data_IF_477846801669
#
_entry.id   IF_477846801669
#
_cell.length_a   1.000
_cell.length_b   1.000
_cell.length_c   1.000
_cell.angle_alpha   90.00
_cell.angle_beta   90.00
_cell.angle_gamma   90.00
#
_symmetry.space_group_name_H-M   'P 1'
#
loop_
_entity.id
_entity.type
_entity.pdbx_description
1 polymer ?
#
# COMPACT_ATOMS: atom_id res chain seq x y z
N UNK A 1 -33.43 -45.67 11.20
CA UNK A 1 -33.73 -44.66 12.08
C UNK A 1 -32.78 -43.73 12.21
N UNK A 2 -33.00 -42.90 11.62
CA UNK A 2 -31.83 -41.90 12.25
C UNK A 2 -32.19 -40.35 13.00
N UNK A 3 -30.96 -40.75 14.17
CA UNK A 3 -31.58 -40.11 14.90
C UNK A 3 -31.25 -38.14 14.86
N UNK A 4 -32.22 -37.37 14.18
CA UNK A 4 -32.00 -35.64 14.15
C UNK A 4 -31.75 -35.50 15.63
N UNK A 5 -30.86 -34.56 16.01
CA UNK A 5 -30.32 -34.05 17.23
C UNK A 5 -30.61 -32.61 16.77
N UNK A 6 -31.75 -31.87 17.44
CA UNK A 6 -32.31 -30.49 17.16
C UNK A 6 -31.47 -30.08 18.25
N UNK A 7 -30.41 -28.90 18.19
CA UNK A 7 -29.74 -28.38 18.45
C UNK A 7 -30.20 -26.50 18.44
N UNK A 8 -30.74 -26.55 20.17
CA UNK A 8 -31.37 -25.23 20.39
C UNK A 8 -30.27 -23.76 20.14
N UNK A 9 -29.91 -23.45 19.54
CA UNK A 9 -29.49 -22.05 19.66
C UNK A 9 -29.90 -20.99 20.23
N UNK A 10 -29.27 -20.62 20.87
CA UNK A 10 -29.63 -19.11 22.12
C UNK A 10 -29.52 -17.94 21.02
N UNK A 11 -30.13 -16.92 21.03
CA UNK A 11 -29.93 -15.90 20.42
C UNK A 11 -28.19 -15.25 20.78
N UNK A 12 -27.76 -15.38 21.57
CA UNK A 12 -26.72 -15.04 22.37
C UNK A 12 -25.42 -15.54 21.81
N UNK A 13 -26.03 -16.73 21.00
CA UNK A 13 -24.77 -17.59 20.58
C UNK A 13 -24.85 -17.69 18.92
N UNK A 14 -25.94 -16.90 18.50
CA UNK A 14 -26.23 -16.29 16.94
C UNK A 14 -25.25 -15.13 16.92
N UNK A 15 -25.33 -14.14 18.27
CA UNK A 15 -25.10 -12.66 18.07
C UNK A 15 -23.46 -12.87 18.30
N UNK A 16 -22.73 -13.85 19.27
CA UNK A 16 -21.91 -14.19 19.83
C UNK A 16 -20.85 -14.52 17.95
N UNK A 17 -21.80 -15.39 17.06
CA UNK A 17 -21.24 -16.05 15.93
C UNK A 17 -21.19 -15.26 14.68
N UNK A 18 -22.23 -13.91 15.13
CA UNK A 18 -22.52 -12.93 14.20
C UNK A 18 -21.29 -11.55 14.45
N UNK A 19 -20.92 -11.65 15.49
CA UNK A 19 -19.70 -10.51 15.79
C UNK A 19 -18.46 -11.26 15.53
N UNK A 20 -18.73 -12.62 16.02
CA UNK A 20 -17.04 -13.17 15.27
C UNK A 20 -16.98 -13.08 13.86
N UNK A 21 -18.11 -12.88 13.01
CA UNK A 21 -18.36 -12.71 11.45
C UNK A 21 -18.03 -11.49 11.39
N UNK A 22 -18.29 -10.36 12.08
CA UNK A 22 -17.93 -8.63 11.86
C UNK A 22 -16.20 -8.33 11.94
N UNK A 23 -15.76 -9.21 12.70
CA UNK A 23 -14.28 -9.29 13.09
C UNK A 23 -13.60 -9.42 11.46
N UNK A 24 -12.96 -8.28 11.16
CA UNK A 24 -12.25 -8.90 9.86
C UNK A 24 -11.51 -10.49 10.28
N UNK A 25 -11.93 -11.49 9.57
CA UNK A 25 -10.79 -12.41 10.12
C UNK A 25 -9.47 -12.54 9.56
N UNK A 26 -9.13 -11.49 8.25
CA UNK A 26 -7.62 -11.05 8.04
C UNK A 26 -7.22 -9.80 8.45
N UNK A 27 -6.25 -9.91 8.60
CA UNK A 27 -5.70 -8.24 8.90
C UNK A 27 -4.31 -7.81 8.62
N UNK A 28 -4.17 -7.10 7.55
CA UNK A 28 -2.47 -6.87 6.83
C UNK A 28 -1.55 -6.58 7.55
N UNK A 29 -0.82 -6.93 8.00
CA UNK A 29 0.36 -6.38 8.51
C UNK A 29 1.62 -6.02 7.77
N UNK A 30 1.50 -5.85 6.27
CA UNK A 30 2.50 -5.12 5.60
C UNK A 30 2.80 -5.69 4.40
N UNK A 31 2.98 -5.23 3.25
CA UNK A 31 3.44 -5.23 1.99
C UNK A 31 4.44 -4.58 1.64
N UNK A 32 5.25 -5.24 0.57
CA UNK A 32 6.36 -4.81 -0.43
C UNK A 32 5.91 -5.07 -1.86
N UNK A 33 6.35 -3.88 -2.38
CA UNK A 33 5.89 -3.39 -4.04
C UNK A 33 7.72 -3.74 -4.50
N UNK A 34 7.41 -4.47 -5.51
CA UNK A 34 8.97 -5.31 -6.17
C UNK A 34 8.06 -5.52 -7.17
N UNK A 35 9.00 -4.01 -8.11
CA UNK A 35 8.63 -4.04 -9.73
C UNK A 35 7.01 -3.63 -9.91
N UNK A 36 6.56 -4.62 -10.34
CA UNK A 36 5.24 -4.67 -11.04
C UNK A 36 4.83 -5.98 -10.22
N UNK A 37 4.90 -6.19 -8.78
CA UNK A 37 3.59 -7.38 -8.24
C UNK A 37 4.18 -6.70 -6.59
N UNK A 38 3.10 -7.45 -5.86
CA UNK A 38 2.90 -6.99 -4.38
C UNK A 38 2.82 -8.11 -3.50
N UNK A 39 4.19 -8.80 -2.72
CA UNK A 39 4.39 -9.37 -1.71
C UNK A 39 3.52 -8.55 -0.64
N UNK A 40 2.70 -9.54 0.16
CA UNK A 40 1.98 -8.87 1.01
C UNK A 40 1.63 -9.82 2.72
N UNK A 41 1.84 -9.60 3.77
CA UNK A 41 1.64 -10.48 5.30
C UNK A 41 0.37 -10.00 5.34
N UNK A 42 -0.42 -11.07 6.08
CA UNK A 42 -1.43 -10.76 7.18
C UNK A 42 -1.62 -11.97 7.96
N UNK A 43 -2.51 -11.66 9.10
CA UNK A 43 -2.86 -12.25 10.34
C UNK A 43 -3.96 -12.57 10.07
N UNK A 44 -4.15 -14.01 10.07
CA UNK A 44 -5.77 -14.90 10.09
C UNK A 44 -6.59 -14.94 11.41
N UNK A 45 -7.08 -14.72 11.90
CA UNK A 45 -7.56 -15.39 13.22
C UNK A 45 -8.67 -16.23 13.04
N UNK A 46 -8.49 -17.37 13.28
CA UNK A 46 -9.19 -18.59 13.17
C UNK A 46 -9.97 -19.05 14.41
N UNK A 47 -9.41 -18.64 15.23
CA UNK A 47 -10.62 -18.75 16.47
C UNK A 47 -10.04 -17.91 17.50
N UNK A 48 -10.21 -18.27 18.80
CA UNK A 48 -9.84 -17.16 19.87
C UNK A 48 -8.96 -16.90 20.44
N UNK A 49 -7.73 -16.59 20.22
CA UNK A 49 -6.08 -17.00 20.61
C UNK A 49 -5.47 -17.71 19.56
N UNK A 50 -5.97 -18.02 18.51
CA UNK A 50 -5.55 -18.65 17.10
C UNK A 50 -5.26 -18.01 16.28
N UNK A 51 -3.94 -17.42 16.25
CA UNK A 51 -3.85 -16.09 15.03
C UNK A 51 -2.52 -16.99 14.30
N UNK A 52 -2.79 -16.97 13.02
CA UNK A 52 -1.85 -17.38 11.45
C UNK A 52 -1.36 -16.31 11.44
N UNK A 53 -0.04 -16.25 10.82
CA UNK A 53 0.52 -14.62 10.21
C UNK A 53 0.93 -15.91 8.48
N UNK A 54 0.22 -14.98 7.92
CA UNK A 54 0.52 -15.71 6.29
C UNK A 54 1.56 -14.59 5.51
N UNK A 55 2.46 -15.17 5.34
CA UNK A 55 2.97 -14.13 3.89
C UNK A 55 2.84 -14.74 2.52
N UNK A 56 2.14 -13.98 1.60
CA UNK A 56 1.69 -14.41 0.14
C UNK A 56 2.93 -13.68 -0.87
N UNK A 57 3.27 -14.10 -1.76
CA UNK A 57 3.98 -14.05 -2.60
C UNK A 57 3.04 -14.35 -4.62
N UNK A 58 2.75 -13.29 -5.20
CA UNK A 58 2.27 -12.29 -5.82
C UNK A 58 2.49 -12.77 -7.34
N UNK A 59 2.49 -12.95 -7.90
CA UNK A 59 2.64 -12.80 -9.75
C UNK A 59 1.83 -11.94 -10.75
N UNK A 60 0.81 -11.30 -9.92
CA UNK A 60 0.00 -10.63 -10.30
C UNK A 60 0.12 -9.30 -10.94
N UNK A 61 0.67 -8.84 -11.93
CA UNK A 61 0.60 -7.19 -11.89
C UNK A 61 -0.11 -6.70 -11.10
N UNK A 62 0.18 -5.52 -10.42
CA UNK A 62 -0.65 -4.64 -9.43
C UNK A 62 -1.53 -3.47 -9.88
N UNK A 63 -2.05 -3.34 -9.78
CA UNK A 63 -3.35 -2.17 -10.10
C UNK A 63 -2.30 -0.61 -9.95
N UNK A 64 -2.17 0.29 -10.56
CA UNK A 64 -1.78 1.55 -10.14
C UNK A 64 -2.54 2.55 -9.15
N UNK A 65 -3.50 1.87 -9.03
CA UNK A 65 -3.86 2.50 -7.50
C UNK A 65 -2.84 2.15 -6.08
N UNK A 66 -2.28 1.20 -6.46
CA UNK A 66 -1.71 0.35 -5.61
C UNK A 66 -0.26 1.35 -5.57
N UNK A 67 0.15 1.34 -6.41
CA UNK A 67 1.76 2.25 -6.57
C UNK A 67 1.37 3.59 -6.02
N UNK A 68 0.34 4.43 -6.52
CA UNK A 68 -0.32 6.14 -5.95
C UNK A 68 -0.90 5.83 -4.33
N UNK A 69 -1.23 4.93 -3.59
CA UNK A 69 -1.37 4.38 -2.69
C UNK A 69 -0.29 4.58 -1.56
N UNK A 70 0.86 3.72 -2.50
CA UNK A 70 3.01 3.44 -1.85
C UNK A 70 3.15 5.00 -1.89
N UNK A 71 3.22 5.75 -3.17
CA UNK A 71 3.34 7.02 -3.25
C UNK A 71 3.33 8.38 -2.10
N UNK A 72 2.54 8.02 -1.65
CA UNK A 72 1.66 8.77 -0.34
C UNK A 72 2.72 8.71 0.71
N UNK A 73 2.90 7.38 0.82
CA UNK A 73 3.78 7.12 1.87
C UNK A 73 5.67 7.93 1.94
N UNK A 74 6.26 8.62 0.60
CA UNK A 74 6.99 9.16 0.29
C UNK A 74 7.78 10.07 0.54
N UNK A 75 6.67 11.05 1.16
CA UNK A 75 7.23 12.27 1.74
C UNK A 75 7.58 11.66 3.08
N UNK A 76 6.73 11.07 4.21
CA UNK A 76 6.74 10.23 5.44
C UNK A 76 7.71 9.97 5.46
N UNK A 77 8.15 8.76 4.40
CA UNK A 77 9.73 8.17 4.68
C UNK A 77 10.65 9.36 4.79
N UNK A 78 10.65 10.45 3.81
CA UNK A 78 11.49 11.81 3.64
C UNK A 78 11.36 12.05 5.25
N UNK A 79 10.58 12.50 5.68
CA UNK A 79 10.35 13.54 6.93
C UNK A 79 10.65 12.61 8.21
N UNK A 80 10.34 11.54 8.30
CA UNK A 80 10.44 10.18 9.37
C UNK A 80 11.81 10.09 9.72
N UNK A 81 12.72 9.80 8.49
CA UNK A 81 14.38 9.70 8.43
C UNK A 81 15.02 10.84 8.72
N UNK A 82 14.34 12.26 8.76
CA UNK A 82 14.85 13.38 8.67
C UNK A 82 15.51 13.89 7.80
N UNK A 83 15.39 13.22 6.17
CA UNK A 83 15.64 14.06 4.95
C UNK A 83 15.40 14.98 4.82
N UNK A 84 14.09 15.03 5.08
CA UNK A 84 13.42 16.88 5.03
C UNK A 84 12.63 17.64 6.24
N UNK A 85 13.29 18.20 6.25
CA UNK A 85 11.96 19.05 7.73
C UNK A 85 10.95 19.34 7.39
N UNK A 86 9.98 18.62 8.75
CA UNK A 86 8.91 18.79 8.66
C UNK A 86 8.24 19.99 8.64
N UNK A 87 8.72 21.35 8.78
CA UNK A 87 8.63 22.68 8.55
C UNK A 87 8.61 22.99 7.02
N UNK A 88 9.00 22.32 6.68
CA UNK A 88 9.61 22.53 5.01
C UNK A 88 8.10 22.10 4.08
N UNK A 89 7.23 21.34 4.91
CA UNK A 89 5.92 20.95 3.99
C UNK A 89 4.71 21.64 4.99
N UNK A 90 4.10 22.29 4.17
CA UNK A 90 3.13 23.23 4.76
C UNK A 90 2.02 21.84 5.36
N UNK A 91 1.35 21.34 4.32
CA UNK A 91 0.08 20.19 4.19
C UNK A 91 1.10 19.32 3.29
N UNK A 92 0.97 17.89 3.78
CA UNK A 92 1.31 16.75 3.34
C UNK A 92 0.30 16.64 1.78
N UNK A 93 -0.98 16.69 2.13
CA UNK A 93 -1.79 15.95 1.20
C UNK A 93 -2.03 17.35 0.00
N UNK A 94 -1.28 18.47 0.45
CA UNK A 94 -1.30 19.46 -1.11
C UNK A 94 0.03 18.76 -1.74
N UNK A 95 0.93 17.96 -1.64
CA UNK A 95 1.82 17.50 -2.38
C UNK A 95 1.89 16.78 -3.68
N UNK A 96 1.75 17.53 -4.93
CA UNK A 96 1.18 16.52 -6.14
C UNK A 96 2.64 16.15 -6.65
N UNK A 97 2.44 15.14 -6.99
CA UNK A 97 3.52 14.53 -7.73
C UNK A 97 5.08 15.39 -8.59
N UNK A 98 5.85 15.40 -8.38
CA UNK A 98 6.93 16.03 -9.23
C UNK A 98 6.79 16.06 -10.40
N UNK A 99 6.24 17.02 -11.42
CA UNK A 99 6.90 17.42 -12.71
C UNK A 99 7.61 18.52 -12.94
N UNK A 100 8.36 18.24 -13.91
CA UNK A 100 9.56 19.28 -14.74
C UNK A 100 9.27 20.36 -15.25
N UNK A 101 7.81 20.50 -15.78
CA UNK A 101 7.47 21.74 -16.83
C UNK A 101 6.59 22.16 -15.64
N UNK A 102 6.00 21.72 -14.43
CA UNK A 102 5.38 22.75 -13.58
C UNK A 102 6.10 23.00 -11.81
N UNK A 103 7.14 22.13 -11.62
CA UNK A 103 7.47 22.76 -10.57
C UNK A 103 9.04 22.88 -11.02
N UNK A 104 9.52 23.91 -10.11
CA UNK A 104 11.11 24.58 -10.11
C UNK A 104 12.21 23.08 -9.49
N UNK A 105 13.15 23.20 -10.42
CA UNK A 105 14.38 22.01 -9.36
C UNK A 105 14.76 22.67 -8.32
N UNK A 106 14.17 21.77 -7.18
CA UNK A 106 14.53 21.96 -5.89
C UNK A 106 13.58 22.73 -5.22
N UNK A 107 12.60 22.57 -5.88
CA UNK A 107 11.39 22.97 -5.01
C UNK A 107 10.98 21.09 -4.17
N UNK A 108 9.91 21.58 -3.09
CA UNK A 108 9.49 20.20 -2.26
C UNK A 108 9.43 18.92 -2.99
N UNK A 109 8.43 19.30 -3.82
CA UNK A 109 8.15 17.94 -4.92
C UNK A 109 9.45 17.44 -5.44
N UNK A 110 10.20 18.34 -5.77
CA UNK A 110 11.31 17.73 -6.40
C UNK A 110 12.46 16.86 -5.30
N UNK A 111 12.75 17.48 -4.12
CA UNK A 111 13.31 16.47 -3.19
C UNK A 111 12.28 15.59 -2.92
N UNK A 112 10.74 15.12 -2.53
CA UNK A 112 10.17 14.22 -2.39
C UNK A 112 10.24 13.04 -3.20
N UNK A 113 10.07 13.73 -4.51
CA UNK A 113 10.43 13.12 -5.24
C UNK A 113 11.91 11.85 -5.53
N UNK A 114 12.46 12.22 -5.16
CA UNK A 114 13.84 11.44 -4.96
C UNK A 114 13.46 10.18 -4.01
N UNK A 115 12.63 10.14 -3.35
CA UNK A 115 12.01 8.99 -2.36
C UNK A 115 11.18 8.09 -2.94
N UNK A 116 11.24 6.78 -2.50
CA UNK A 116 10.12 5.87 -2.98
C UNK A 116 10.37 4.59 -1.79
N UNK A 117 8.74 4.84 -1.27
CA UNK A 117 8.26 3.77 -0.09
C UNK A 117 8.11 2.68 -0.83
N UNK A 118 8.81 1.21 -0.41
CA UNK A 118 8.57 0.02 -1.63
C UNK A 118 7.98 -1.05 -0.65
N UNK A 119 8.08 -1.14 0.99
CA UNK A 119 7.16 -1.41 1.99
C UNK A 119 6.99 -0.99 2.89
N UNK A 120 5.84 -1.62 3.82
CA UNK A 120 5.38 -1.15 5.15
C UNK A 120 5.54 -2.58 5.70
N UNK A 121 5.48 -2.35 7.12
CA UNK A 121 4.99 -2.47 8.27
C UNK A 121 4.50 -2.66 9.61
N UNK A 122 3.14 -2.80 10.02
CA UNK A 122 2.70 -3.04 10.93
C UNK A 122 2.67 -3.60 12.11
N UNK A 123 3.13 -2.67 13.09
CA UNK A 123 3.36 -3.38 14.46
C UNK A 123 2.50 -3.11 15.53
N UNK A 124 2.19 -3.86 16.39
CA UNK A 124 1.34 -3.34 17.37
C UNK A 124 0.25 -4.16 17.59
N UNK A 125 -0.92 -3.59 18.55
CA UNK A 125 -1.97 -4.52 18.72
C UNK A 125 -2.99 -2.73 18.22
N UNK A 126 -4.48 -2.78 18.35
CA UNK A 126 -5.55 -1.75 18.31
C UNK A 126 -5.47 -0.78 18.80
N UNK A 127 -4.75 -0.63 19.82
CA UNK A 127 -3.99 0.29 20.80
C UNK A 127 -2.74 0.85 21.05
N UNK A 128 -1.83 -0.09 20.32
CA UNK A 128 -0.70 0.46 20.09
C UNK A 128 0.04 0.69 18.64
N UNK A 129 -0.56 0.44 17.58
CA UNK A 129 -0.20 0.45 16.40
C UNK A 129 0.78 1.61 16.16
N UNK A 130 1.73 0.84 15.43
CA UNK A 130 2.99 1.60 14.95
C UNK A 130 3.03 0.93 13.37
N UNK A 131 3.99 1.68 12.71
CA UNK A 131 4.34 1.87 11.59
C UNK A 131 6.15 1.51 11.46
N UNK A 132 6.63 0.19 10.28
CA UNK A 132 7.98 0.83 9.83
C UNK A 132 7.46 1.02 8.00
N UNK A 133 8.22 2.21 7.51
CA UNK A 133 8.47 2.24 5.99
C UNK A 133 9.80 2.05 5.92
N UNK A 134 9.95 1.19 4.35
CA UNK A 134 10.97 1.10 4.18
C UNK A 134 11.00 1.05 2.58
N UNK A 135 11.98 1.72 2.24
CA UNK A 135 11.67 2.49 1.01
C UNK A 135 13.36 3.09 0.49
N UNK A 136 13.68 3.50 -0.50
CA UNK A 136 14.98 4.39 -1.23
C UNK A 136 14.78 5.77 -1.33
N UNK A 137 16.20 6.59 -1.50
CA UNK A 137 16.15 7.56 -2.00
C UNK A 137 17.30 7.11 -3.02
N UNK A 138 16.83 8.15 -4.18
CA UNK A 138 18.21 8.50 -5.18
C UNK A 138 18.90 9.38 -4.96
N UNK A 139 19.91 9.41 -4.73
CA UNK A 139 20.84 10.23 -5.04
C UNK A 139 21.58 11.13 -6.14
N UNK A 140 21.81 12.35 -6.27
CA UNK A 140 22.10 12.99 -7.41
C UNK A 140 23.57 12.21 -8.09
N UNK A 141 24.25 11.20 -7.78
CA UNK A 141 25.16 10.06 -8.26
C UNK A 141 24.09 9.41 -9.08
N UNK A 142 22.94 8.84 -8.79
CA UNK A 142 22.40 7.96 -9.86
C UNK A 142 21.66 7.00 -8.78
N UNK A 143 22.86 6.77 -7.79
CA UNK A 143 22.92 5.62 -6.95
C UNK A 143 21.95 5.61 -6.26
N UNK A 144 21.59 4.56 -5.52
CA UNK A 144 19.89 4.56 -4.71
C UNK A 144 20.67 3.98 -2.93
N UNK A 145 20.14 5.00 -1.80
CA UNK A 145 19.93 4.25 -0.65
C UNK A 145 18.83 4.33 -0.37
N UNK A 146 18.75 2.43 0.46
CA UNK A 146 18.18 2.32 1.21
C UNK A 146 17.80 2.76 2.85
N UNK A 147 16.34 3.40 2.86
CA UNK A 147 15.94 4.32 3.54
C UNK A 147 15.24 2.59 4.57
N UNK A 148 15.35 3.13 5.84
CA UNK A 148 14.18 2.12 6.94
C UNK A 148 13.86 3.15 8.32
N UNK A 149 12.59 3.67 8.05
CA UNK A 149 12.34 4.32 9.22
C UNK A 149 12.49 3.91 10.95
N UNK A 150 12.65 4.70 11.76
CA UNK A 150 12.36 3.99 12.86
C UNK A 150 10.96 3.86 13.18
N UNK A 151 10.77 2.51 14.44
CA UNK A 151 9.14 2.21 14.90
C UNK A 151 8.40 3.75 15.12
N UNK A 152 7.78 4.00 14.17
CA UNK A 152 6.86 5.16 14.27
C UNK A 152 5.20 5.23 14.99
N UNK A 153 4.80 5.31 16.08
CA UNK A 153 3.40 5.12 16.58
C UNK A 153 2.73 6.14 15.93
N UNK A 154 1.17 5.58 15.15
CA UNK A 154 0.21 6.40 15.00
C UNK A 154 0.00 7.56 15.94
N UNK A 155 0.05 7.52 17.32
CA UNK A 155 -0.49 8.79 18.03
C UNK A 155 1.04 8.68 18.74
N UNK A 156 2.08 9.43 18.15
CA UNK A 156 3.29 9.81 18.27
C UNK A 156 2.83 11.26 17.76
N UNK A 157 4.10 12.35 18.35
CA UNK A 157 4.41 13.50 18.18
C UNK A 157 5.27 13.45 16.71
N UNK A 158 5.06 12.93 16.19
CA UNK A 158 5.22 12.91 14.64
C UNK A 158 4.19 14.18 14.15
N UNK A 159 4.71 15.29 13.29
CA UNK A 159 3.61 16.31 12.84
C UNK A 159 2.73 15.93 11.85
N UNK A 160 2.84 14.85 11.44
CA UNK A 160 2.00 13.90 10.20
C UNK A 160 1.29 12.88 10.70
N UNK A 161 0.96 12.62 11.65
CA UNK A 161 0.93 10.96 12.06
C UNK A 161 -0.61 11.10 11.48
N UNK A 162 -1.71 12.06 11.43
CA UNK A 162 -2.90 11.89 10.99
C UNK A 162 -2.68 11.68 9.47
N UNK A 163 -2.63 12.16 8.98
CA UNK A 163 -2.18 12.08 6.98
C UNK A 163 -1.39 10.38 7.09
N UNK A 164 -0.31 10.41 7.75
CA UNK A 164 0.07 9.03 7.54
C UNK A 164 -0.77 7.83 7.82
N UNK A 165 -1.51 8.25 9.00
CA UNK A 165 -2.41 6.73 9.00
C UNK A 165 -3.73 6.78 8.29
N UNK A 166 -4.33 8.06 7.78
CA UNK A 166 -4.97 8.14 6.57
C UNK A 166 -4.18 7.31 5.13
N UNK A 167 -3.27 7.67 4.80
CA UNK A 167 -1.97 6.82 3.70
C UNK A 167 -2.05 5.92 3.94
N UNK A 168 -1.93 5.43 5.54
CA UNK A 168 -2.07 3.34 6.03
C UNK A 168 -3.41 3.04 5.66
N UNK A 169 -4.00 3.18 5.64
CA UNK A 169 -5.86 3.22 5.72
C UNK A 169 -5.88 2.75 4.07
N UNK A 170 -5.93 4.06 3.39
CA UNK A 170 -5.89 3.80 2.07
C UNK A 170 -5.01 2.81 1.32
N UNK A 171 -3.80 2.80 1.71
CA UNK A 171 -2.70 1.22 1.46
C UNK A 171 -3.21 -0.04 1.99
N UNK A 172 -3.67 0.23 3.35
CA UNK A 172 -4.39 -1.20 3.62
C UNK A 172 -5.19 -1.63 2.95
N UNK A 173 -5.98 -0.46 2.17
CA UNK A 173 -7.35 -1.35 1.08
C UNK A 173 -6.99 -1.51 -0.03
N UNK A 174 -5.90 -1.13 -0.63
CA UNK A 174 -5.52 -1.57 -1.84
C UNK A 174 -5.11 -2.80 -1.70
N UNK A 175 -4.11 -3.14 -0.72
CA UNK A 175 -3.58 -4.41 -0.46
C UNK A 175 -4.70 -5.59 -0.34
N UNK A 176 -6.21 -5.19 0.36
CA UNK A 176 -6.99 -6.10 0.69
C UNK A 176 -7.56 -6.20 -0.89
N UNK A 177 -7.77 -5.31 -1.67
CA UNK A 177 -8.66 -5.32 -2.81
C UNK A 177 -7.95 -5.98 -3.87
N UNK A 178 -6.52 -5.70 -3.64
CA UNK A 178 -5.30 -6.82 -4.70
C UNK A 178 -5.15 -7.77 -4.14
N UNK A 179 -5.78 -8.79 -2.98
CA UNK A 179 -5.91 -9.80 -2.27
C UNK A 179 -6.98 -10.46 -2.81
N UNK A 180 -7.98 -9.49 -2.78
CA UNK A 180 -9.42 -10.05 -4.04
C UNK A 180 -9.05 -10.37 -4.96
N UNK A 181 -7.66 -10.06 -5.90
CA UNK A 181 -7.73 -10.09 -6.96
C UNK A 181 -8.00 -8.84 -8.33
N UNK A 182 -7.86 -7.77 -7.78
CA UNK A 182 -7.42 -6.44 -8.29
C UNK A 182 -6.54 -6.53 -9.14
N UNK A 183 -6.30 -6.08 -9.98
CA UNK A 183 -4.98 -6.80 -11.06
C UNK A 183 -5.00 -5.67 -11.96
N UNK A 184 -3.83 -4.91 -12.73
CA UNK A 184 -3.45 -4.28 -13.54
C UNK A 184 -4.25 -4.48 -15.00
N UNK A 185 -5.21 -3.78 -15.76
CA UNK A 185 -5.64 -4.31 -17.26
C UNK A 185 -4.82 -4.56 -17.88
N UNK A 186 -5.08 -6.25 -18.35
CA UNK A 186 -4.24 -6.77 -19.48
C UNK A 186 -3.61 -5.69 -20.36
N UNK A 187 -2.52 -5.69 -20.68
CA UNK A 187 -1.78 -4.52 -21.42
C UNK A 187 -2.21 -4.93 -22.86
N UNK A 188 -3.54 -3.92 -23.15
CA UNK A 188 -3.51 -4.16 -24.78
C UNK A 188 -2.72 -4.02 -26.00
N UNK A 189 -1.86 -5.08 -26.35
CA UNK A 189 -1.21 -4.78 -27.52
C UNK A 189 -1.37 -4.26 -28.23
N UNK A 190 -1.15 -2.87 -28.66
CA UNK A 190 -1.99 -2.42 -29.87
C UNK A 190 -1.67 -3.31 -31.15
N UNK A 191 -2.95 -3.49 -31.77
CA UNK A 191 -3.10 -4.19 -33.33
C UNK A 191 -2.60 -3.00 -34.17
N UNK A 192 -1.06 -3.06 -33.88
CA UNK A 192 -0.41 -2.74 -35.60
C UNK A 192 -0.42 -3.67 -36.54
N UNK A 193 -1.35 -4.07 -36.97
CA UNK A 193 -1.88 -4.47 -38.20
C UNK A 193 -1.54 -3.22 -39.25
N UNK A 194 -0.39 -3.50 -40.13
CA UNK A 194 0.27 -2.50 -40.82
C UNK A 194 -1.19 -1.97 -41.93
N UNK A 195 -1.15 -0.68 -42.55
CA UNK A 195 -1.85 -0.12 -43.49
C UNK A 195 -0.38 -0.14 -44.19
N UNK A 196 0.37 -0.88 -44.70
CA UNK A 196 1.05 -0.83 -46.03
C UNK A 196 -0.08 -1.41 -47.21
N UNK A 197 -0.91 -1.08 -48.29
CA UNK A 197 -0.47 -0.97 -49.41
C UNK A 197 -1.51 -0.08 -50.27
N UNK A 198 -1.60 0.94 -50.58
CA UNK A 198 -2.02 1.73 -51.81
C UNK A 198 -1.78 2.78 -52.77
N UNK A 199 -0.95 1.98 -53.53
CA UNK A 199 -0.75 2.40 -55.58
C UNK A 199 -0.20 4.01 -55.14
N UNK A 200 0.90 3.71 -56.32
CA UNK A 200 1.03 4.50 -57.30
C UNK A 200 1.93 3.85 -58.37
N UNK A 201 1.01 3.07 -59.51
CA UNK A 201 2.00 2.71 -60.41
C UNK A 201 1.95 4.01 -61.40
N UNK A 202 2.59 4.78 -61.95
CA UNK A 202 2.30 6.20 -62.56
C UNK A 202 2.98 5.19 -64.28
N UNK A 203 1.90 6.16 -65.12
CA UNK A 203 2.22 5.24 -66.96
C UNK A 203 3.52 6.50 -67.51
#
# INVERSE_FOLDING_TARGET
>A
MGRTKTINITPELLDKAAENMKAKAIEVRGATLKDLFCNYSYNHKLAPGTVNTVSTKSQVPVHDDLKAAFRKLDAHLAVICEEIPADAISNMDDLLPYDEDVHATGSIEHKVSMFTVNSFRLEGDSDNQSVILVGEKQLTTGDFVKLETPKTHLDSSYPFAHELNIALIDLVGEVEEYMQGKQAPPVQQELFAGEDDYAEADR
#
